data_IF_500140701333
#
_entry.id   IF_500140701333
#
_cell.length_a   1.000
_cell.length_b   1.000
_cell.length_c   1.000
_cell.angle_alpha   90.00
_cell.angle_beta   90.00
_cell.angle_gamma   90.00
#
_symmetry.space_group_name_H-M   'P 1'
#
loop_
_entity.id
_entity.type
_entity.pdbx_description
1 polymer ?
#
# COMPACT_ATOMS: atom_id res chain seq x y z
N UNK A 1 -23.62 17.82 27.88
CA UNK A 1 -24.20 19.13 28.13
C UNK A 1 -22.93 20.59 27.76
N UNK A 2 -22.35 21.07 29.11
CA UNK A 2 -21.57 21.48 29.48
C UNK A 2 -20.21 21.98 28.37
N UNK A 3 -20.03 21.07 27.76
CA UNK A 3 -18.97 21.02 25.92
C UNK A 3 -19.51 21.65 25.28
N UNK A 4 -20.42 21.24 24.76
CA UNK A 4 -20.97 22.38 24.15
C UNK A 4 -21.61 23.85 23.95
N UNK A 5 -21.99 24.31 25.58
CA UNK A 5 -22.23 25.93 25.48
C UNK A 5 -21.08 26.34 25.62
N UNK A 6 -19.49 25.97 26.62
CA UNK A 6 -18.09 26.33 26.38
C UNK A 6 -17.99 26.06 24.90
N UNK A 7 -17.85 25.16 23.88
CA UNK A 7 -17.71 25.61 22.56
C UNK A 7 -18.83 26.56 21.62
N UNK A 8 -19.89 26.53 21.91
CA UNK A 8 -20.52 27.75 21.53
C UNK A 8 -20.17 29.31 21.77
N UNK A 9 -19.88 29.82 23.47
CA UNK A 9 -19.74 31.03 24.26
C UNK A 9 -18.07 30.77 23.34
N UNK A 10 -17.01 30.17 22.73
CA UNK A 10 -16.10 30.21 22.43
C UNK A 10 -15.99 30.53 21.10
N UNK A 11 -16.97 30.24 20.41
CA UNK A 11 -17.33 30.23 18.77
C UNK A 11 -17.66 31.73 18.41
N UNK A 12 -19.24 32.01 19.68
CA UNK A 12 -19.29 33.65 19.59
C UNK A 12 -18.30 34.57 19.65
N UNK A 13 -17.72 34.45 20.63
CA UNK A 13 -16.51 35.76 21.09
C UNK A 13 -15.53 35.50 19.92
N UNK A 14 -15.09 34.35 19.19
CA UNK A 14 -14.74 34.18 17.85
C UNK A 14 -15.14 35.43 16.50
N UNK A 15 -16.50 35.45 16.44
CA UNK A 15 -17.08 35.65 15.63
C UNK A 15 -17.00 37.11 15.79
N UNK A 16 -17.31 37.75 17.07
CA UNK A 16 -17.27 39.10 17.72
C UNK A 16 -15.53 39.70 17.05
N UNK A 17 -14.73 38.95 17.42
CA UNK A 17 -13.43 39.24 17.04
C UNK A 17 -13.75 39.26 15.11
N UNK A 18 -13.32 38.47 14.66
CA UNK A 18 -13.84 38.02 13.05
C UNK A 18 -14.55 39.47 12.14
N UNK A 19 -15.75 40.02 13.22
CA UNK A 19 -16.27 41.20 12.90
C UNK A 19 -15.66 42.40 12.99
N UNK A 20 -15.12 42.56 14.41
CA UNK A 20 -13.87 43.62 14.36
C UNK A 20 -12.58 43.98 13.59
N UNK A 21 -12.44 42.71 12.69
CA UNK A 21 -11.47 42.56 11.81
C UNK A 21 -11.69 43.14 10.70
N UNK A 22 -12.94 42.23 10.49
CA UNK A 22 -13.48 42.99 9.14
C UNK A 22 -13.73 44.33 8.79
N UNK A 23 -14.18 45.17 10.08
CA UNK A 23 -14.43 46.31 10.08
C UNK A 23 -13.26 47.31 10.02
N UNK A 24 -11.90 46.74 10.27
CA UNK A 24 -10.87 47.32 10.32
C UNK A 24 -10.39 47.52 8.76
N UNK A 25 -10.19 46.20 8.09
CA UNK A 25 -9.57 46.04 6.94
C UNK A 25 -10.80 46.76 5.91
N UNK A 26 -12.40 46.95 6.13
CA UNK A 26 -12.73 47.79 5.35
C UNK A 26 -12.40 49.68 5.97
N UNK A 27 -11.88 49.72 6.78
CA UNK A 27 -11.56 51.19 6.67
C UNK A 27 -10.15 51.39 6.52
N UNK A 28 -9.45 50.15 6.52
CA UNK A 28 -8.23 50.67 5.63
C UNK A 28 -8.19 50.85 4.08
N UNK A 29 -8.95 50.06 3.82
CA UNK A 29 -9.41 50.00 2.23
C UNK A 29 -10.22 51.47 2.11
N UNK A 30 -10.53 52.44 2.91
CA UNK A 30 -10.70 54.06 2.28
C UNK A 30 -9.72 54.92 2.48
N UNK A 31 -8.90 54.30 2.92
CA UNK A 31 -7.66 55.50 3.48
C UNK A 31 -7.21 55.62 1.87
N UNK A 32 -6.53 57.33 1.38
CA UNK A 32 -6.43 57.45 0.17
C UNK A 32 -4.96 56.78 -0.12
N UNK A 33 -4.07 56.29 0.54
CA UNK A 33 -3.12 55.51 0.11
C UNK A 33 -3.08 53.86 -0.71
N UNK A 34 -4.83 53.47 -0.08
CA UNK A 34 -4.77 52.35 -0.82
C UNK A 34 -5.09 52.02 -2.10
N UNK A 35 -5.91 53.54 -2.36
CA UNK A 35 -6.34 53.63 -3.89
C UNK A 35 -4.91 53.57 -4.67
N UNK A 36 -3.93 53.87 -3.75
CA UNK A 36 -2.47 54.45 -4.73
C UNK A 36 -1.40 52.96 -5.20
N UNK A 37 -2.48 51.64 -4.19
CA UNK A 37 -1.66 50.42 -4.65
C UNK A 37 -2.61 49.88 -5.25
N UNK A 38 -2.24 49.55 -6.59
CA UNK A 38 -3.04 49.11 -7.79
C UNK A 38 -3.21 46.99 -7.41
N UNK A 39 -3.94 46.86 -8.15
CA UNK A 39 -3.57 45.36 -7.86
C UNK A 39 -3.03 44.55 -8.54
N UNK A 40 -1.76 44.25 -7.34
CA UNK A 40 -0.59 43.31 -8.19
C UNK A 40 -0.71 42.21 -7.19
N UNK A 41 -0.99 41.34 -8.51
CA UNK A 41 -0.59 40.00 -8.32
C UNK A 41 0.72 39.62 -8.57
N UNK A 42 1.46 39.80 -7.11
CA UNK A 42 2.73 39.24 -7.48
C UNK A 42 2.92 37.57 -7.69
N UNK A 43 3.69 37.12 -8.81
CA UNK A 43 3.43 35.94 -8.90
C UNK A 43 4.97 34.94 -7.84
N UNK A 44 5.77 35.88 -6.91
CA UNK A 44 6.74 35.69 -6.47
C UNK A 44 6.85 35.90 -4.87
N UNK A 45 6.71 35.43 -3.80
CA UNK A 45 6.51 35.53 -2.84
C UNK A 45 7.53 36.63 -1.74
N UNK A 46 7.66 37.38 -1.41
CA UNK A 46 8.91 38.18 -1.26
C UNK A 46 9.26 37.46 -0.02
N UNK A 47 10.38 37.09 0.61
CA UNK A 47 11.21 36.61 1.66
C UNK A 47 10.98 36.84 2.83
N UNK A 48 10.73 38.30 3.43
CA UNK A 48 9.71 39.04 4.16
C UNK A 48 8.60 38.41 4.33
N UNK A 49 8.08 37.92 3.50
CA UNK A 49 6.64 37.06 4.22
C UNK A 49 6.97 35.96 4.97
N UNK A 50 8.12 35.60 4.53
CA UNK A 50 8.13 34.32 5.56
C UNK A 50 9.38 33.92 6.61
N UNK A 51 10.19 35.43 6.57
CA UNK A 51 10.87 36.24 7.67
C UNK A 51 10.70 36.74 9.05
N UNK A 52 9.56 37.71 8.96
CA UNK A 52 9.25 38.55 10.03
C UNK A 52 7.80 37.91 10.30
N UNK A 53 7.72 37.85 11.83
CA UNK A 53 6.76 37.57 12.18
C UNK A 53 5.20 38.58 12.36
N UNK A 54 5.18 38.90 11.80
CA UNK A 54 3.56 40.24 11.69
C UNK A 54 3.37 39.88 10.43
N UNK A 55 4.29 39.81 8.73
CA UNK A 55 4.09 39.14 8.02
C UNK A 55 3.92 37.95 7.72
N UNK A 56 4.41 37.55 8.69
CA UNK A 56 4.17 35.56 8.06
C UNK A 56 2.99 34.99 9.11
N UNK A 57 2.16 35.83 10.03
CA UNK A 57 0.77 35.52 10.57
C UNK A 57 -0.10 35.77 9.37
N UNK A 58 -0.09 36.97 9.06
CA UNK A 58 -1.01 37.27 7.78
C UNK A 58 -0.75 36.49 6.56
N UNK A 59 0.17 36.24 6.08
CA UNK A 59 0.31 35.33 5.17
C UNK A 59 0.32 33.67 5.46
N UNK A 60 0.48 33.20 6.60
CA UNK A 60 -0.34 31.94 6.83
C UNK A 60 -1.70 32.00 6.75
N UNK A 61 -2.05 33.08 6.88
CA UNK A 61 -3.94 33.16 6.81
C UNK A 61 -4.46 33.27 5.14
N UNK A 62 -3.27 33.93 4.76
CA UNK A 62 -3.95 34.38 3.55
C UNK A 62 -4.04 32.88 3.15
N UNK A 63 -2.89 32.10 3.12
CA UNK A 63 -2.63 30.59 2.21
C UNK A 63 -3.65 29.79 3.20
N UNK A 64 -4.11 30.05 4.13
CA UNK A 64 -5.33 29.39 4.62
C UNK A 64 -6.35 29.32 3.82
N UNK A 65 -7.00 30.77 4.11
CA UNK A 65 -7.97 31.46 2.97
C UNK A 65 -7.74 30.93 1.86
N UNK A 66 -6.72 31.07 1.34
CA UNK A 66 -6.63 30.62 -0.62
C UNK A 66 -6.68 28.50 -0.46
N UNK A 67 -6.81 27.98 0.56
CA UNK A 67 -6.78 26.85 0.56
C UNK A 67 -5.53 26.02 -0.23
N UNK A 68 -4.53 26.74 0.28
CA UNK A 68 -2.97 26.69 -0.59
C UNK A 68 -2.18 25.56 0.74
N UNK A 69 -2.98 25.39 1.53
CA UNK A 69 -2.68 24.13 2.36
C UNK A 69 -3.66 22.86 2.45
N UNK A 70 -2.53 21.78 1.70
CA UNK A 70 -2.72 20.45 1.69
C UNK A 70 -2.90 19.70 3.25
N UNK A 71 -4.22 19.64 4.20
CA UNK A 71 -4.11 19.65 5.31
C UNK A 71 -4.11 17.85 5.38
N UNK A 72 -2.84 17.08 5.73
CA UNK A 72 -3.37 15.57 6.05
C UNK A 72 -3.63 15.74 7.80
N UNK A 73 -4.85 14.52 7.49
CA UNK A 73 -5.22 14.30 8.90
C UNK A 73 -5.12 13.14 9.20
N UNK A 74 -4.47 12.27 10.60
CA UNK A 74 -4.81 10.97 10.66
C UNK A 74 -5.65 10.65 11.32
N UNK A 75 -6.46 9.63 11.01
CA UNK A 75 -7.76 9.36 11.48
C UNK A 75 -7.37 8.42 13.28
N UNK A 76 -8.27 9.03 14.21
CA UNK A 76 -8.12 9.25 15.10
C UNK A 76 -7.55 8.04 16.19
N UNK A 77 -8.23 6.93 15.15
CA UNK A 77 -7.76 5.13 15.69
C UNK A 77 -6.24 4.93 15.78
N UNK A 78 -5.30 5.89 15.36
CA UNK A 78 -3.90 5.62 15.06
C UNK A 78 -3.26 6.20 16.38
N UNK A 79 -4.17 7.36 17.07
CA UNK A 79 -3.82 7.72 18.47
C UNK A 79 -4.18 6.59 19.81
N UNK A 80 -4.89 5.73 19.41
CA UNK A 80 -5.51 5.24 20.96
C UNK A 80 -5.25 3.61 20.35
N UNK A 81 -4.35 3.71 19.53
CA UNK A 81 -4.11 1.98 19.07
C UNK A 81 -2.30 1.69 19.40
N UNK A 82 -2.28 1.09 20.70
CA UNK A 82 -0.83 0.91 20.67
C UNK A 82 -0.88 -0.72 19.71
N UNK A 83 0.08 -1.41 18.77
CA UNK A 83 0.48 -2.28 18.22
C UNK A 83 1.41 -2.77 18.48
N UNK A 84 1.66 -3.85 18.09
CA UNK A 84 2.79 -4.78 18.24
C UNK A 84 4.11 -4.45 17.15
N UNK A 85 5.24 -4.33 17.46
CA UNK A 85 6.61 -4.30 16.47
C UNK A 85 6.11 -5.26 15.46
N UNK A 86 5.88 -6.65 15.74
CA UNK A 86 5.67 -7.28 14.61
C UNK A 86 4.59 -6.81 13.65
N UNK A 87 3.17 -6.66 13.97
CA UNK A 87 2.24 -5.74 13.41
C UNK A 87 2.48 -4.45 12.97
N UNK A 88 3.11 -3.78 13.60
CA UNK A 88 4.15 -2.56 12.71
C UNK A 88 5.32 -2.45 11.61
N UNK A 89 5.79 -3.31 11.48
CA UNK A 89 6.64 -3.74 10.66
C UNK A 89 5.71 -4.45 9.52
N UNK A 90 4.49 -5.19 9.53
CA UNK A 90 3.80 -5.61 8.59
C UNK A 90 3.08 -4.44 8.02
N UNK A 91 2.54 -3.71 8.37
CA UNK A 91 1.99 -2.75 7.93
C UNK A 91 2.41 -1.96 7.12
N UNK A 92 4.02 -1.91 7.88
CA UNK A 92 5.05 -0.96 6.98
C UNK A 92 5.62 -1.33 5.85
N UNK A 93 5.44 -3.00 5.98
CA UNK A 93 6.08 -3.96 4.52
C UNK A 93 5.07 -3.94 3.74
N UNK A 94 3.52 -3.54 4.09
CA UNK A 94 2.63 -3.67 3.08
C UNK A 94 2.95 -2.08 2.20
N UNK A 95 3.22 -1.28 2.84
CA UNK A 95 3.29 0.41 2.40
C UNK A 95 4.66 0.39 1.59
N UNK A 96 5.51 -0.39 1.67
CA UNK A 96 6.69 -0.73 0.78
C UNK A 96 6.47 -1.39 -0.63
N UNK A 97 5.11 -2.26 -0.38
CA UNK A 97 5.07 -2.91 -1.49
C UNK A 97 4.15 -2.02 -2.63
N UNK A 98 3.07 -1.24 -1.78
CA UNK A 98 2.43 0.25 -2.52
C UNK A 98 3.46 1.22 -2.99
N UNK A 99 4.36 1.77 -2.49
CA UNK A 99 5.27 2.62 -3.29
C UNK A 99 6.54 1.55 -3.75
N UNK A 100 6.62 1.06 -3.89
CA UNK A 100 7.35 -0.28 -4.72
C UNK A 100 6.66 -0.38 -6.13
N UNK A 101 5.84 -0.71 -6.11
CA UNK A 101 4.68 -0.66 -7.26
C UNK A 101 4.52 0.50 -8.03
N UNK A 102 3.80 1.59 -7.28
CA UNK A 102 3.85 2.91 -7.54
C UNK A 102 5.23 3.82 -7.44
N UNK A 103 6.45 3.11 -7.82
CA UNK A 103 7.43 4.17 -7.71
C UNK A 103 7.96 4.08 -8.99
N UNK A 104 8.76 5.11 -9.76
CA UNK A 104 9.51 4.98 -10.93
C UNK A 104 10.20 4.31 -11.52
N UNK A 105 10.79 2.88 -11.24
CA UNK A 105 10.95 1.68 -11.62
C UNK A 105 10.10 0.72 -12.17
N UNK A 106 9.14 0.37 -11.20
CA UNK A 106 8.01 -0.07 -12.14
C UNK A 106 7.22 0.41 -12.54
N UNK A 107 6.57 1.66 -11.85
CA UNK A 107 5.93 2.62 -13.02
C UNK A 107 4.25 1.83 -13.06
N UNK A 108 3.87 1.52 -11.85
CA UNK A 108 2.56 0.93 -11.84
C UNK A 108 1.74 1.98 -11.41
N UNK A 109 0.07 2.61 -11.86
CA UNK A 109 -0.51 3.38 -11.23
C UNK A 109 -1.57 2.97 -10.71
N UNK A 110 -1.84 3.48 -9.08
CA UNK A 110 -3.39 3.07 -8.94
C UNK A 110 -4.25 3.16 -8.97
N UNK A 111 -5.23 2.52 -9.51
CA UNK A 111 -6.71 2.66 -10.01
C UNK A 111 -7.68 3.04 -8.63
N UNK A 112 -7.96 2.40 -7.53
CA UNK A 112 -8.61 2.06 -6.77
C UNK A 112 -8.09 1.57 -5.52
N UNK A 113 -8.14 1.87 -4.35
CA UNK A 113 -8.63 0.62 -3.28
C UNK A 113 -8.23 2.08 -1.81
N UNK A 114 -8.35 1.04 -0.63
CA UNK A 114 -7.96 1.97 0.47
C UNK A 114 -7.62 3.35 0.37
N UNK A 115 -6.74 4.01 0.59
CA UNK A 115 -6.13 5.84 0.14
C UNK A 115 -6.94 6.25 -1.03
N UNK A 116 -6.63 5.15 -1.92
CA UNK A 116 -6.97 5.37 -3.63
C UNK A 116 -8.26 5.55 -3.55
N UNK A 117 -9.39 5.21 -3.19
CA UNK A 117 -10.28 5.41 -3.29
C UNK A 117 -10.90 6.90 -2.21
N UNK A 118 -10.09 7.31 -1.28
CA UNK A 118 -10.26 8.55 -0.52
C UNK A 118 -11.16 9.91 -1.58
N UNK A 119 -12.31 10.07 -1.45
CA UNK A 119 -12.73 11.31 -1.80
C UNK A 119 -12.20 12.66 -1.35
N UNK A 120 -11.32 13.56 -1.90
CA UNK A 120 -10.85 14.67 -0.92
C UNK A 120 -11.84 15.51 -0.75
N UNK A 121 -12.22 15.86 1.09
CA UNK A 121 -13.09 16.67 1.30
C UNK A 121 -12.43 18.11 1.84
N UNK A 122 -12.62 18.60 0.21
CA UNK A 122 -11.93 19.84 -0.10
C UNK A 122 -10.15 19.72 -0.27
N UNK A 123 -9.35 20.43 0.58
CA UNK A 123 -7.98 20.49 0.72
C UNK A 123 -7.29 19.03 1.75
N UNK A 124 -8.49 19.10 2.59
CA UNK A 124 -7.63 17.45 3.51
C UNK A 124 -8.31 16.66 2.98
N UNK A 125 -7.06 15.67 3.31
CA UNK A 125 -6.86 13.98 2.99
C UNK A 125 -7.37 13.70 4.32
N UNK A 126 -7.86 12.96 4.35
CA UNK A 126 -7.74 11.75 5.52
C UNK A 126 -7.14 10.33 5.56
N UNK A 127 -5.96 10.14 6.26
CA UNK A 127 -5.56 8.56 6.51
C UNK A 127 -6.03 7.63 6.68
N UNK A 128 -6.83 6.99 6.39
CA UNK A 128 -7.53 5.71 6.99
C UNK A 128 -6.79 4.25 7.79
N UNK A 129 -7.28 4.10 8.70
CA UNK A 129 -6.40 2.68 9.04
C UNK A 129 -6.48 1.75 7.94
N UNK A 130 -5.33 0.65 7.89
CA UNK A 130 -5.53 -0.25 7.57
C UNK A 130 -6.13 -1.54 7.61
N UNK A 131 -7.37 -2.09 7.75
CA UNK A 131 -8.00 -2.83 8.06
C UNK A 131 -7.86 -4.32 7.16
N UNK A 132 -7.92 -5.53 8.03
CA UNK A 132 -8.01 -6.79 7.20
C UNK A 132 -8.71 -6.74 5.89
N UNK A 133 -8.71 -7.85 4.79
CA UNK A 133 -9.07 -7.84 3.21
C UNK A 133 -8.81 -6.44 2.98
N UNK A 134 -8.16 -5.46 2.97
CA UNK A 134 -7.63 -4.25 2.34
C UNK A 134 -6.95 -4.55 0.91
N UNK A 135 -7.90 -4.24 0.14
CA UNK A 135 -7.35 -4.25 -1.62
C UNK A 135 -6.52 -2.90 -2.26
N UNK A 136 -5.86 -2.81 -2.81
CA UNK A 136 -4.98 -1.60 -3.62
C UNK A 136 -4.88 -2.55 -5.12
N UNK A 137 -5.70 -1.74 -6.24
CA UNK A 137 -5.80 -2.37 -7.46
C UNK A 137 -4.51 -1.49 -8.30
N UNK A 138 -3.80 -1.89 -8.69
CA UNK A 138 -2.71 -1.35 -9.73
C UNK A 138 -2.39 -1.50 -11.50
N UNK A 139 -2.94 -0.66 -12.14
CA UNK A 139 -2.59 -0.87 -13.80
C UNK A 139 -1.46 -0.66 -14.04
N UNK A 140 -0.61 -0.87 -15.09
CA UNK A 140 0.03 -0.72 -15.92
C UNK A 140 0.01 -1.86 -17.36
N UNK A 141 0.05 -0.72 -18.51
CA UNK A 141 0.16 -1.88 -19.75
C UNK A 141 -1.20 -2.63 -19.98
N UNK A 142 -0.87 -3.99 -20.31
CA UNK A 142 -1.40 -5.09 -20.24
C UNK A 142 -1.82 -5.43 -18.82
N UNK A 143 -0.97 -4.80 -17.60
CA UNK A 143 -1.22 -5.92 -17.03
C UNK A 143 -2.00 -4.78 -15.55
N UNK A 144 -2.67 -5.72 -14.55
CA UNK A 144 -3.51 -5.27 -13.87
C UNK A 144 -2.29 -6.34 -12.21
N UNK A 145 -2.71 -5.63 -11.49
CA UNK A 145 -2.05 -6.18 -10.28
C UNK A 145 -3.27 -5.83 -8.60
N UNK A 146 -3.76 -7.09 -8.17
CA UNK A 146 -4.12 -6.91 -7.02
C UNK A 146 -3.25 -6.98 -5.53
N UNK A 147 -2.95 -5.68 -5.24
CA UNK A 147 -2.17 -6.20 -3.37
C UNK A 147 -3.21 -6.13 -2.88
N UNK A 148 -3.31 -7.55 -2.07
CA UNK A 148 -3.93 -7.36 -1.10
C UNK A 148 -3.57 -7.83 0.12
N UNK A 149 -4.02 -7.11 1.75
CA UNK A 149 -3.62 -7.49 2.79
C UNK A 149 -4.45 -7.82 3.67
N UNK A 150 -3.83 -8.83 4.69
CA UNK A 150 -4.50 -10.05 5.65
C UNK A 150 -5.65 -10.36 5.23
N UNK A 151 -5.73 -11.43 4.13
CA UNK A 151 -7.55 -11.94 3.45
C UNK A 151 -7.39 -13.15 3.71
N UNK A 152 -8.92 -13.47 4.20
CA UNK A 152 -9.09 -14.87 4.49
C UNK A 152 -9.07 -15.80 3.01
N UNK A 153 -8.60 -16.37 2.75
CA UNK A 153 -8.58 -17.65 1.55
C UNK A 153 -9.44 -18.88 1.93
N UNK A 154 -10.74 -18.72 0.74
CA UNK A 154 -11.80 -19.73 1.08
C UNK A 154 -10.93 -21.42 1.42
N UNK A 155 -11.44 -21.88 1.74
CA UNK A 155 -11.61 -23.41 1.72
C UNK A 155 -11.94 -23.89 0.06
N UNK A 156 -13.16 -23.64 -0.57
CA UNK A 156 -13.38 -24.72 -1.73
C UNK A 156 -13.74 -23.40 -2.94
N UNK A 157 -13.11 -24.05 -3.80
CA UNK A 157 -13.14 -23.00 -4.97
C UNK A 157 -14.13 -22.65 -5.57
N UNK A 158 -15.98 -22.82 -5.33
CA UNK A 158 -17.11 -22.50 -5.57
C UNK A 158 -17.22 -21.06 -4.86
N UNK A 159 -16.73 -20.45 -3.82
CA UNK A 159 -16.41 -19.32 -3.34
C UNK A 159 -15.54 -18.53 -3.63
N UNK A 160 -14.32 -18.38 -4.89
CA UNK A 160 -13.66 -17.91 -5.74
C UNK A 160 -14.49 -17.33 -6.74
N UNK A 161 -13.98 -16.13 -7.23
CA UNK A 161 -14.12 -15.14 -8.31
C UNK A 161 -12.83 -15.09 -9.30
N UNK A 162 -12.98 -14.82 -10.68
CA UNK A 162 -11.75 -14.12 -11.50
C UNK A 162 -10.87 -13.02 -10.67
N UNK A 163 -11.75 -12.16 -9.49
CA UNK A 163 -10.67 -11.02 -9.05
C UNK A 163 -10.32 -11.59 -7.60
N UNK A 164 -10.65 -12.48 -7.23
CA UNK A 164 -10.19 -13.47 -5.93
C UNK A 164 -10.11 -14.60 -6.31
N UNK A 165 -9.31 -14.92 -7.43
CA UNK A 165 -8.86 -16.37 -7.61
C UNK A 165 -8.43 -17.34 -7.00
N UNK A 166 -7.99 -17.16 -5.64
CA UNK A 166 -7.34 -18.12 -4.59
C UNK A 166 -8.28 -19.04 -3.35
N UNK A 167 -7.87 -20.78 -3.39
CA UNK A 167 -8.35 -21.05 -2.77
C UNK A 167 -7.74 -22.19 -1.63
N UNK A 168 -7.59 -22.25 -0.96
CA UNK A 168 -6.72 -23.64 0.13
C UNK A 168 -7.35 -24.47 0.60
N UNK A 169 -6.84 -25.33 0.57
CA UNK A 169 -6.78 -26.55 0.82
C UNK A 169 -6.15 -26.96 2.31
N UNK A 170 -5.07 -26.30 2.52
CA UNK A 170 -4.56 -26.41 4.10
C UNK A 170 -5.03 -25.44 4.84
N UNK A 171 -4.33 -25.48 6.31
CA UNK A 171 -4.80 -24.95 7.19
C UNK A 171 -4.20 -23.11 7.58
N UNK A 172 -3.59 -23.26 6.57
CA UNK A 172 -2.85 -21.73 7.03
C UNK A 172 -3.10 -21.09 5.44
N UNK A 173 -4.81 -20.35 5.67
CA UNK A 173 -5.82 -19.52 5.38
C UNK A 173 -5.68 -18.15 4.90
N UNK A 174 -4.66 -17.26 5.79
CA UNK A 174 -4.87 -16.26 6.05
C UNK A 174 -2.88 -15.62 5.86
N UNK A 175 -2.34 -15.36 4.53
CA UNK A 175 -1.42 -14.66 4.40
C UNK A 175 -1.19 -13.10 4.87
N UNK A 176 -0.66 -12.54 5.24
CA UNK A 176 -0.31 -11.54 5.43
C UNK A 176 -0.47 -10.29 4.53
N UNK A 177 -0.39 -10.73 3.11
CA UNK A 177 -0.26 -10.25 1.92
C UNK A 177 -0.18 -11.27 0.72
N UNK A 178 -0.91 -10.47 -0.58
CA UNK A 178 -0.56 -11.81 -1.77
C UNK A 178 -0.91 -10.35 -2.78
N UNK A 179 0.05 -10.68 -3.77
CA UNK A 179 0.38 -10.05 -5.17
C UNK A 179 -0.36 -11.10 -6.42
N UNK A 180 -1.61 -10.71 -6.74
CA UNK A 180 -2.30 -11.22 -7.71
C UNK A 180 -2.18 -10.74 -8.89
N UNK A 181 -1.59 -11.05 -10.09
CA UNK A 181 -1.19 -10.49 -11.23
C UNK A 181 -2.08 -10.95 -12.42
N UNK A 182 -2.22 -9.91 -13.08
CA UNK A 182 -3.10 -10.17 -14.24
C UNK A 182 -2.69 -9.61 -15.41
N UNK A 183 -2.75 -10.77 -17.01
CA UNK A 183 -1.98 -9.60 -18.14
C UNK A 183 -3.23 -9.65 -19.30
N UNK A 184 -4.05 -8.85 -19.82
CA UNK A 184 -4.86 -8.72 -20.88
C UNK A 184 -6.25 -9.56 -19.81
N UNK A 185 -6.21 -8.91 -18.55
CA UNK A 185 -7.68 -9.58 -17.54
C UNK A 185 -7.36 -10.68 -16.87
N UNK A 186 -6.70 -11.57 -17.77
CA UNK A 186 -6.19 -13.14 -17.44
C UNK A 186 -5.57 -13.37 -16.02
N UNK A 187 -5.76 -14.19 -14.63
CA UNK A 187 -5.37 -14.34 -14.18
C UNK A 187 -3.85 -14.80 -14.21
N UNK A 188 -2.64 -14.70 -14.12
CA UNK A 188 -1.32 -15.62 -14.24
C UNK A 188 -0.68 -15.75 -13.15
N UNK A 189 -1.12 -15.41 -11.90
CA UNK A 189 -0.12 -16.32 -10.69
C UNK A 189 -0.39 -15.22 -9.59
N UNK A 190 -0.02 -15.61 -8.76
CA UNK A 190 0.10 -14.87 -7.65
C UNK A 190 1.50 -14.72 -6.74
N UNK A 191 1.88 -13.69 -5.76
CA UNK A 191 3.14 -13.81 -5.16
C UNK A 191 2.58 -13.75 -3.75
N UNK A 192 2.88 -14.98 -2.79
CA UNK A 192 2.89 -14.71 -1.71
C UNK A 192 3.26 -13.96 -0.37
N UNK A 193 3.49 -13.44 0.34
CA UNK A 193 4.26 -12.75 0.76
C UNK A 193 3.62 -12.82 2.70
N UNK A 194 4.45 -12.99 3.48
CA UNK A 194 4.75 -13.22 4.91
C UNK A 194 5.51 -12.12 5.46
N UNK A 195 5.16 -10.95 6.56
CA UNK A 195 6.33 -10.38 7.42
C UNK A 195 6.53 -10.96 9.01
N UNK A 196 7.83 -11.35 8.88
CA UNK A 196 8.52 -11.83 9.99
C UNK A 196 9.20 -11.22 10.87
N UNK A 197 8.88 -10.54 12.16
CA UNK A 197 9.93 -9.50 12.45
C UNK A 197 10.34 -10.69 13.57
N UNK A 198 11.59 -11.37 13.26
CA UNK A 198 11.90 -12.63 13.61
C UNK A 198 13.69 -12.89 12.98
N UNK A 199 14.52 -13.11 13.50
CA UNK A 199 16.23 -13.78 13.20
C UNK A 199 15.48 -14.63 12.18
N UNK A 200 16.18 -14.57 10.84
CA UNK A 200 15.90 -15.59 9.97
C UNK A 200 16.43 -16.87 10.05
N UNK A 201 17.45 -17.62 10.78
CA UNK A 201 17.36 -19.36 11.59
C UNK A 201 16.07 -19.51 12.20
N UNK A 202 15.00 -18.76 12.31
CA UNK A 202 13.74 -18.95 13.12
C UNK A 202 13.01 -18.92 12.11
N UNK A 203 12.75 -18.28 10.69
CA UNK A 203 11.98 -18.67 9.90
C UNK A 203 12.48 -19.38 8.92
N UNK A 204 13.61 -19.59 8.81
CA UNK A 204 14.14 -21.24 7.60
C UNK A 204 15.30 -21.79 8.55
N UNK A 205 15.75 -23.14 8.94
CA UNK A 205 16.41 -23.08 9.52
C UNK A 205 16.82 -24.84 8.28
N UNK A 206 18.08 -24.58 7.46
CA UNK A 206 18.11 -25.46 6.97
C UNK A 206 18.69 -27.00 7.62
N UNK A 207 18.93 -26.86 8.61
CA UNK A 207 19.34 -28.49 9.18
C UNK A 207 18.04 -28.96 9.49
N UNK A 208 16.99 -28.23 9.38
CA UNK A 208 15.44 -29.26 9.53
C UNK A 208 15.17 -29.57 8.42
N UNK A 209 15.36 -29.04 7.40
CA UNK A 209 15.11 -29.14 5.73
C UNK A 209 15.70 -30.81 5.68
N UNK A 210 17.26 -30.80 5.88
CA UNK A 210 17.60 -32.12 5.81
C UNK A 210 17.32 -33.36 6.54
N UNK A 211 16.87 -33.02 7.39
CA UNK A 211 16.34 -34.27 8.11
C UNK A 211 14.70 -34.13 8.34
N UNK A 212 14.30 -33.79 6.68
CA UNK A 212 12.74 -33.66 6.76
C UNK A 212 11.93 -33.48 7.61
N UNK A 213 12.29 -32.19 8.37
CA UNK A 213 11.43 -31.45 9.70
C UNK A 213 11.53 -30.49 9.52
N UNK A 214 10.04 -30.18 10.01
CA UNK A 214 10.30 -28.13 9.86
C UNK A 214 9.71 -27.48 10.72
N UNK A 215 10.29 -26.55 11.35
CA UNK A 215 8.78 -25.83 12.31
C UNK A 215 7.65 -25.22 11.64
N UNK A 216 7.09 -24.40 12.71
CA UNK A 216 5.51 -24.01 12.64
C UNK A 216 5.63 -22.80 11.40
N UNK A 217 6.70 -21.92 11.17
CA UNK A 217 6.73 -21.33 10.00
C UNK A 217 7.06 -21.31 8.85
N UNK A 218 8.48 -22.47 8.88
CA UNK A 218 8.26 -23.00 7.67
C UNK A 218 7.34 -24.40 7.06
N UNK A 219 6.18 -24.53 7.92
CA UNK A 219 5.08 -25.28 7.38
C UNK A 219 4.14 -24.23 6.78
N UNK A 220 4.18 -22.98 7.42
CA UNK A 220 3.11 -22.05 7.39
C UNK A 220 3.66 -21.77 5.62
N UNK A 221 4.59 -21.15 5.92
CA UNK A 221 5.50 -20.89 3.99
C UNK A 221 5.37 -21.98 3.00
N UNK A 222 6.06 -23.03 3.40
CA UNK A 222 5.39 -24.37 2.70
C UNK A 222 4.13 -24.63 2.00
N UNK A 223 2.93 -24.16 3.04
CA UNK A 223 1.65 -24.85 2.80
C UNK A 223 0.94 -23.06 1.86
N UNK A 224 1.03 -22.23 1.94
CA UNK A 224 1.34 -21.44 1.03
C UNK A 224 1.61 -21.58 -0.38
N UNK A 225 2.87 -22.19 -0.59
CA UNK A 225 3.41 -22.49 -1.77
C UNK A 225 2.59 -23.70 -2.54
N UNK A 226 2.29 -24.97 -1.32
CA UNK A 226 1.66 -25.92 -2.17
C UNK A 226 0.23 -26.16 -1.94
N UNK A 227 -0.52 -25.49 -1.04
CA UNK A 227 -2.10 -25.79 -1.21
C UNK A 227 -2.94 -24.78 -1.55
N UNK A 228 -2.16 -23.87 -2.25
CA UNK A 228 -3.19 -22.53 -2.74
C UNK A 228 -3.63 -23.56 -4.38
N UNK A 229 -4.50 -23.31 -4.71
CA UNK A 229 -5.17 -23.40 -6.02
C UNK A 229 -6.11 -22.22 -6.57
N UNK A 230 -6.15 -22.22 -8.10
CA UNK A 230 -6.96 -21.37 -8.38
C UNK A 230 -7.75 -21.86 -9.73
N UNK A 231 -9.04 -22.07 -9.84
CA UNK A 231 -9.64 -22.62 -11.20
C UNK A 231 -9.64 -21.75 -12.53
N UNK A 232 -9.13 -20.32 -12.00
CA UNK A 232 -8.95 -19.07 -12.52
C UNK A 232 -7.47 -18.86 -13.54
N UNK A 233 -6.65 -19.72 -13.75
CA UNK A 233 -5.69 -19.37 -13.73
C UNK A 233 -5.48 -19.43 -15.32
N UNK A 234 -4.90 -18.48 -16.22
CA UNK A 234 -5.08 -18.63 -17.48
C UNK A 234 -6.10 -18.54 -18.09
N UNK A 235 -7.27 -18.59 -17.21
CA UNK A 235 -8.74 -18.53 -17.93
C UNK A 235 -10.41 -18.71 -17.30
N UNK A 236 -10.81 -19.50 -17.41
CA UNK A 236 -12.10 -20.25 -16.71
C UNK A 236 -11.54 -21.72 -16.78
N UNK A 237 -10.75 -21.89 -16.54
CA UNK A 237 -10.32 -23.22 -15.78
C UNK A 237 -10.83 -24.60 -16.57
N UNK A 238 -11.44 -24.12 -17.95
CA UNK A 238 -11.86 -25.34 -19.17
C UNK A 238 -10.67 -26.26 -19.30
N UNK A 239 -9.27 -25.72 -19.39
CA UNK A 239 -8.59 -26.72 -19.97
C UNK A 239 -8.24 -27.39 -18.59
N UNK A 240 -7.90 -28.64 -18.60
CA UNK A 240 -7.52 -29.57 -17.53
C UNK A 240 -6.26 -29.45 -17.40
N UNK A 241 -5.13 -29.62 -18.13
CA UNK A 241 -3.78 -29.25 -17.45
C UNK A 241 -3.50 -27.75 -16.61
N UNK A 242 -4.28 -26.86 -17.10
CA UNK A 242 -4.30 -25.68 -16.16
C UNK A 242 -4.54 -25.86 -14.90
N UNK A 243 -5.75 -26.57 -14.89
CA UNK A 243 -6.30 -26.86 -13.34
C UNK A 243 -4.91 -27.54 -12.33
N UNK A 244 -3.95 -28.40 -13.08
CA UNK A 244 -2.79 -28.49 -12.48
C UNK A 244 -1.81 -27.80 -11.99
N UNK A 245 -1.28 -26.74 -12.18
CA UNK A 245 -0.73 -25.87 -12.31
C UNK A 245 -0.84 -25.27 -11.28
N UNK A 246 0.53 -24.76 -10.51
CA UNK A 246 0.33 -23.69 -9.39
C UNK A 246 0.00 -22.55 -9.86
N UNK A 247 -0.80 -21.83 -9.32
CA UNK A 247 -0.79 -20.34 -9.36
C UNK A 247 -0.04 -19.92 -8.31
N UNK A 248 0.47 -20.24 -7.42
CA UNK A 248 1.64 -19.55 -6.97
C UNK A 248 3.17 -19.97 -7.32
N UNK A 249 3.91 -19.16 -7.61
CA UNK A 249 5.14 -19.13 -8.17
C UNK A 249 6.43 -19.01 -7.10
N UNK A 250 6.27 -18.01 -6.02
CA UNK A 250 6.81 -17.70 -5.17
C UNK A 250 5.80 -16.81 -3.67
N UNK A 251 6.37 -17.81 -2.31
CA UNK A 251 6.04 -17.42 -1.10
C UNK A 251 7.44 -16.60 -0.41
N UNK A 252 7.16 -15.30 -0.13
CA UNK A 252 8.28 -14.25 0.62
C UNK A 252 8.00 -14.24 1.90
N UNK A 253 8.92 -14.61 2.75
CA UNK A 253 8.91 -14.22 3.98
C UNK A 253 10.35 -13.05 4.03
N UNK A 254 9.53 -11.83 4.32
CA UNK A 254 9.99 -10.94 4.60
C UNK A 254 10.57 -10.41 5.61
N UNK A 255 11.56 -9.79 6.18
CA UNK A 255 12.15 -10.06 7.52
C UNK A 255 13.59 -8.73 8.02
N UNK A 256 13.37 -8.16 8.80
CA UNK A 256 14.17 -7.05 9.02
C UNK A 256 15.98 -7.57 9.55
N UNK A 257 16.91 -7.42 8.99
CA UNK A 257 18.02 -7.50 9.52
C UNK A 257 18.87 -6.88 10.03
N UNK A 258 19.80 -7.14 11.05
CA UNK A 258 19.86 -5.94 11.92
C UNK A 258 21.50 -5.90 11.38
N UNK A 259 22.39 -7.41 10.88
CA UNK A 259 23.60 -7.41 10.60
C UNK A 259 23.61 -6.51 9.10
N UNK A 260 23.10 -6.03 8.48
CA UNK A 260 23.34 -5.24 7.42
C UNK A 260 23.36 -6.15 5.86
N UNK A 261 23.42 -7.56 5.94
CA UNK A 261 23.46 -7.86 4.67
C UNK A 261 22.51 -8.21 3.16
N UNK A 262 22.26 -7.17 2.97
CA UNK A 262 21.26 -7.01 1.98
C UNK A 262 21.23 -8.46 0.85
N UNK A 263 19.73 -8.75 0.89
CA UNK A 263 19.78 -10.05 -0.46
C UNK A 263 18.51 -10.92 0.15
N UNK A 264 18.45 -11.37 -0.68
CA UNK A 264 17.68 -13.14 -0.45
C UNK A 264 18.21 -14.11 -0.53
N UNK A 265 17.85 -15.04 0.29
CA UNK A 265 18.02 -16.51 -0.19
C UNK A 265 16.36 -17.27 -0.66
N UNK A 266 17.11 -17.87 -2.00
CA UNK A 266 16.01 -18.69 -2.13
C UNK A 266 15.67 -20.13 -2.56
N UNK A 267 14.65 -20.64 -1.86
CA UNK A 267 14.55 -22.25 -1.82
C UNK A 267 13.75 -22.92 -2.67
N UNK A 268 14.37 -23.15 -4.38
CA UNK A 268 12.97 -23.45 -4.85
C UNK A 268 12.36 -24.70 -4.58
N UNK A 269 12.85 -25.55 -4.47
CA UNK A 269 12.10 -26.85 -3.92
C UNK A 269 11.05 -26.88 -2.92
N UNK A 270 10.75 -25.55 -2.33
CA UNK A 270 9.30 -25.12 -1.52
C UNK A 270 8.85 -24.09 -2.36
N UNK A 271 9.30 -23.20 -2.97
CA UNK A 271 8.81 -21.78 -3.94
C UNK A 271 9.09 -20.77 -2.80
N UNK A 272 10.19 -21.04 -1.63
CA UNK A 272 10.31 -20.01 -0.47
C UNK A 272 11.39 -19.32 -0.85
N UNK A 273 11.04 -17.56 -0.42
CA UNK A 273 12.35 -16.60 -0.65
C UNK A 273 12.22 -16.17 0.34
N UNK A 274 13.78 -15.67 1.06
CA UNK A 274 13.84 -15.15 2.29
C UNK A 274 14.49 -13.66 1.31
N UNK A 275 13.22 -12.62 2.18
CA UNK A 275 14.21 -11.29 1.53
C UNK A 275 14.34 -10.31 2.83
N UNK A 276 14.88 -9.78 2.77
CA UNK A 276 15.49 -8.92 4.03
C UNK A 276 14.81 -7.57 3.45
N UNK A 277 14.31 -7.17 4.15
CA UNK A 277 13.37 -5.26 3.96
C UNK A 277 13.39 -4.99 5.57
N UNK A 278 14.84 -4.14 5.92
CA UNK A 278 15.00 -3.30 7.13
C UNK A 278 14.34 -1.82 6.61
N UNK A 279 13.70 -1.04 7.96
CA UNK A 279 13.27 0.27 8.04
C UNK A 279 14.38 0.67 7.98
N UNK A 280 14.70 1.96 7.37
CA UNK A 280 15.97 2.90 6.92
C UNK A 280 17.01 2.15 6.71
N UNK A 281 17.09 1.14 5.84
CA UNK A 281 18.06 0.75 5.32
C UNK A 281 17.64 0.85 3.53
N UNK A 282 18.60 0.59 2.40
CA UNK A 282 18.17 0.27 1.62
C UNK A 282 17.64 -0.71 0.77
N UNK A 283 16.38 -0.16 -0.46
CA UNK A 283 15.25 -0.93 -0.68
C UNK A 283 15.26 -1.48 -1.95
N UNK A 284 16.91 -0.71 -2.77
CA UNK A 284 16.96 -0.88 -4.37
C UNK A 284 16.83 -2.77 -4.73
N UNK A 285 17.52 -3.52 -4.02
CA UNK A 285 17.26 -4.87 -4.03
C UNK A 285 15.71 -5.72 -3.57
N UNK A 286 15.11 -5.17 -3.31
CA UNK A 286 13.41 -5.31 -2.78
C UNK A 286 12.62 -4.98 -4.17
N UNK A 287 12.94 -3.30 -4.62
CA UNK A 287 12.72 -3.38 -5.65
C UNK A 287 12.72 -4.26 -7.04
N UNK A 288 13.96 -4.31 -7.12
CA UNK A 288 14.61 -5.42 -8.53
C UNK A 288 13.99 -6.71 -8.05
N UNK A 289 14.00 -7.23 -6.99
CA UNK A 289 13.72 -8.58 -6.53
C UNK A 289 12.05 -8.55 -7.23
N UNK A 290 10.59 -7.54 -6.48
CA UNK A 290 9.80 -7.61 -6.99
C UNK A 290 9.35 -7.38 -8.42
N UNK A 291 10.41 -6.65 -9.33
CA UNK A 291 10.61 -6.17 -11.02
C UNK A 291 10.65 -7.86 -11.28
N UNK A 292 11.75 -8.49 -10.60
CA UNK A 292 12.34 -9.98 -11.35
C UNK A 292 10.94 -10.57 -11.36
N UNK A 293 10.10 -10.94 -10.04
CA UNK A 293 9.17 -11.70 -9.67
C UNK A 293 8.29 -11.87 -10.87
N UNK A 294 7.97 -10.07 -10.74
CA UNK A 294 6.67 -10.07 -11.45
C UNK A 294 7.14 -10.39 -12.94
N UNK A 295 8.50 -10.21 -13.97
CA UNK A 295 8.60 -10.50 -15.07
C UNK A 295 8.81 -12.06 -15.12
N UNK A 296 9.14 -12.55 -14.24
CA UNK A 296 9.01 -14.39 -14.36
C UNK A 296 7.29 -14.60 -14.37
N UNK A 297 6.52 -14.13 -13.66
CA UNK A 297 5.20 -14.29 -14.30
C UNK A 297 4.81 -14.30 -15.85
N UNK A 298 5.07 -12.87 -16.07
CA UNK A 298 4.87 -12.85 -17.31
C UNK A 298 5.54 -13.07 -18.77
N UNK A 299 6.75 -13.65 -17.85
CA UNK A 299 7.48 -14.65 -18.88
C UNK A 299 6.50 -16.38 -19.16
N UNK A 300 6.37 -16.56 -17.83
CA UNK A 300 5.49 -18.27 -17.70
C UNK A 300 4.32 -17.86 -17.91
N UNK A 301 3.38 -16.93 -18.36
CA UNK A 301 2.16 -16.44 -19.04
C UNK A 301 2.20 -16.61 -20.28
N UNK A 302 3.35 -16.01 -21.11
CA UNK A 302 3.51 -15.98 -22.36
C UNK A 302 3.32 -17.35 -22.76
N UNK A 303 4.84 -18.36 -22.61
CA UNK A 303 4.92 -19.47 -22.99
C UNK A 303 3.73 -20.50 -22.51
N UNK A 304 2.57 -20.43 -21.82
CA UNK A 304 1.80 -21.22 -21.40
C UNK A 304 0.76 -21.14 -22.21
N UNK A 305 1.04 -19.46 -22.50
CA UNK A 305 -0.16 -19.27 -23.43
C UNK A 305 -0.58 -19.44 -24.81
N UNK A 306 0.96 -19.38 -25.22
CA UNK A 306 1.21 -19.93 -26.84
C UNK A 306 1.34 -21.60 -27.04
N UNK A 307 1.37 -21.91 -25.79
CA UNK A 307 1.68 -23.66 -25.77
C UNK A 307 0.11 -24.11 -25.78
N UNK A 308 -0.83 -23.28 -25.09
CA UNK A 308 -2.62 -23.34 -25.17
C UNK A 308 -3.01 -23.16 -25.96
N UNK A 309 -2.59 -22.45 -27.28
CA UNK A 309 -2.94 -21.73 -28.37
C UNK A 309 -2.25 -23.17 -29.42
N UNK A 310 -1.03 -23.17 -29.13
CA UNK A 310 -1.11 -24.72 -30.21
C UNK A 310 -1.76 -25.82 -30.02
N UNK A 311 -2.17 -26.02 -29.04
CA UNK A 311 -2.84 -27.11 -28.91
C UNK A 311 -4.36 -27.00 -29.27
N UNK A 312 -5.09 -25.72 -29.49
CA UNK A 312 -6.17 -25.86 -29.76
C UNK A 312 -6.63 -25.53 -30.94
N UNK A 313 -4.88 -26.38 -32.33
CA UNK A 313 -5.36 -26.80 -33.15
C UNK A 313 -5.30 -27.93 -33.06
#
# INVERSE_FOLDING_TARGET
MVEKERTLSELKKLGEVAGKMRGAIQWIKTAPWFESIGTYQSSDIPPVMNSDPRYRALYQLYRELKNEQFHLQIHQSYSYQWKRTDKLYEIWGYLQFIKTLAGGELGFVPEKGWLYSQTLDGNSLLVPTLPANTEVVFRKDELRMHLVYEALLPSQSRLTSMEDPLYTRGTHNCPDGRLDVYRNELFIGTIIFDFKYRPRNSIWNENLIVNNQQNEVMRQLVSYGDHLHSPYLFGDGSHPLVSTLSPVQEVWAIYPNRYGTTGSKEYPDHKVSLIELTPGLDHTYFVEKLKLSIDKLVKRSKTIMEFLDYIKV
#
